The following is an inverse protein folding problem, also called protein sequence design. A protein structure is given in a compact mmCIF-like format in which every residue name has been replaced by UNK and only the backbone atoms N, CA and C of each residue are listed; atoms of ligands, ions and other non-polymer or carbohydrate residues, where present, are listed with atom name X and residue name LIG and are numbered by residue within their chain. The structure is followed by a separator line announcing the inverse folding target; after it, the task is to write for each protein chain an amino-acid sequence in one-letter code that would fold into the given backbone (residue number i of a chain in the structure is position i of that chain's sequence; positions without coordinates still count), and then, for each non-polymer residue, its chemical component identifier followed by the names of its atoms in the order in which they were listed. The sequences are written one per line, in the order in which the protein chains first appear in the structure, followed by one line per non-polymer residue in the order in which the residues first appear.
data_IF_995694173226
#
_entry.id   IF_995694173226
#
_cell.length_a   1.000
_cell.length_b   1.000
_cell.length_c   1.000
_cell.angle_alpha   90.00
_cell.angle_beta   90.00
_cell.angle_gamma   90.00
#
_symmetry.space_group_name_H-M   'P 1'
#
loop_
_entity.id
_entity.type
_entity.pdbx_description
1 polymer ?
#
# COMPACT_ATOMS: atom_id res chain seq x y z
N UNK A 1 45.39 46.32 7.80
CA UNK A 1 45.81 47.33 7.76
C UNK A 1 44.89 47.63 6.71
N UNK A 2 43.59 48.80 6.75
CA UNK A 2 42.65 49.34 5.66
C UNK A 2 41.54 48.40 4.84
N UNK A 3 40.32 48.46 5.23
CA UNK A 3 39.23 49.55 4.44
C UNK A 3 39.66 49.66 2.83
N UNK A 4 38.30 49.95 2.71
CA UNK A 4 36.63 50.20 2.07
C UNK A 4 36.21 50.48 1.32
N UNK A 5 34.75 49.95 1.30
CA UNK A 5 34.15 50.41 0.20
C UNK A 5 34.10 50.30 -1.40
N UNK A 6 32.73 50.25 -1.82
CA UNK A 6 31.10 50.42 -2.32
C UNK A 6 30.77 50.56 -3.54
N UNK A 7 29.78 50.02 -3.97
CA UNK A 7 28.64 50.33 -5.09
C UNK A 7 28.72 49.36 -6.05
N UNK A 8 27.42 49.29 -7.00
CA UNK A 8 26.35 49.73 -6.93
C UNK A 8 25.30 48.75 -7.80
N UNK A 9 24.03 48.77 -7.25
CA UNK A 9 22.84 48.21 -8.42
C UNK A 9 22.53 47.05 -9.35
N UNK A 10 21.10 46.54 -8.80
CA UNK A 10 20.07 46.20 -10.10
C UNK A 10 20.54 45.77 -11.23
N UNK A 11 19.94 44.45 -11.73
CA UNK A 11 19.13 44.08 -12.64
C UNK A 11 18.34 42.75 -12.65
N UNK A 12 16.64 42.93 -12.46
CA UNK A 12 15.72 42.36 -12.69
C UNK A 12 15.26 41.27 -14.10
N UNK A 13 15.61 40.16 -13.93
CA UNK A 13 15.50 39.20 -15.13
C UNK A 13 14.02 38.81 -14.77
N UNK A 14 13.16 39.42 -15.78
CA UNK A 14 11.82 38.73 -16.28
C UNK A 14 11.73 37.30 -16.74
N UNK A 15 10.26 36.79 -15.69
CA UNK A 15 9.79 35.41 -16.22
C UNK A 15 9.19 35.47 -17.21
N UNK A 16 9.89 34.64 -18.68
CA UNK A 16 9.03 34.53 -19.77
C UNK A 16 8.54 33.05 -19.41
N UNK A 17 6.79 33.16 -19.07
CA UNK A 17 6.00 31.84 -19.80
C UNK A 17 5.85 31.93 -20.71
N UNK A 18 6.21 30.64 -21.40
CA UNK A 18 5.75 30.15 -22.75
C UNK A 18 5.10 29.22 -22.88
N UNK A 19 4.35 29.74 -23.00
CA UNK A 19 2.60 28.89 -24.10
C UNK A 19 2.63 28.19 -24.74
N UNK A 20 2.64 26.67 -25.12
CA UNK A 20 2.46 26.43 -26.46
C UNK A 20 1.03 26.65 -26.93
N UNK A 21 1.27 27.25 -28.29
CA UNK A 21 0.37 28.00 -29.38
C UNK A 21 0.21 26.39 -30.01
N UNK A 22 -1.34 25.82 -30.23
CA UNK A 22 -2.07 25.07 -31.29
C UNK A 22 -2.33 25.64 -32.05
N UNK A 23 -1.58 25.14 -33.76
CA UNK A 23 -2.77 25.40 -34.54
C UNK A 23 -3.11 24.45 -35.04
N UNK A 24 -4.21 24.14 -35.43
CA UNK A 24 -5.24 23.06 -36.03
C UNK A 24 -5.07 23.47 -37.67
N UNK A 25 -4.99 22.58 -38.46
CA UNK A 25 -4.91 22.47 -39.81
C UNK A 25 -5.74 21.09 -40.35
N UNK A 26 -7.27 21.53 -40.70
CA UNK A 26 -7.56 20.50 -41.52
C UNK A 26 -7.63 20.31 -42.79
N UNK A 27 -7.35 19.82 -43.54
CA UNK A 27 -7.86 18.87 -45.20
C UNK A 27 -7.65 17.47 -45.01
N UNK A 28 -8.10 16.46 -45.74
CA UNK A 28 -9.31 16.29 -46.33
C UNK A 28 -9.22 15.66 -48.15
N UNK A 29 -9.44 14.29 -47.33
CA UNK A 29 -9.37 13.19 -48.82
C UNK A 29 -9.12 13.23 -49.92
N UNK A 30 -8.51 11.60 -50.22
CA UNK A 30 -9.16 11.19 -50.95
C UNK A 30 -9.03 9.43 -51.25
N UNK A 31 -9.67 8.39 -51.62
CA UNK A 31 -10.08 7.29 -51.23
C UNK A 31 -9.30 6.37 -52.67
N UNK A 32 -8.82 5.35 -52.46
CA UNK A 32 -8.57 4.67 -53.70
C UNK A 32 -8.38 2.77 -53.18
N UNK A 33 -9.67 2.13 -52.82
CA UNK A 33 -9.76 1.10 -52.82
C UNK A 33 -8.83 -0.45 -53.98
N UNK A 34 -8.02 -1.23 -53.72
CA UNK A 34 -7.95 -2.18 -54.89
C UNK A 34 -7.80 -3.56 -53.80
N UNK A 35 -9.00 -4.60 -53.96
CA UNK A 35 -9.25 -5.82 -53.57
C UNK A 35 -7.88 -6.73 -54.48
N UNK A 36 -7.62 -7.75 -53.53
CA UNK A 36 -6.82 -8.52 -54.08
C UNK A 36 -6.46 -9.82 -53.14
N UNK A 37 -7.66 -11.16 -52.89
CA UNK A 37 -7.48 -12.26 -52.17
C UNK A 37 -5.55 -13.11 -53.13
N UNK A 38 -5.72 -13.80 -52.13
CA UNK A 38 -5.34 -15.43 -52.29
C UNK A 38 -3.89 -16.04 -51.56
N UNK A 39 -4.34 -17.34 -50.70
CA UNK A 39 -3.71 -18.21 -50.37
C UNK A 39 -2.44 -18.34 -49.03
N UNK A 40 -2.97 -18.66 -47.93
CA UNK A 40 -2.13 -20.14 -47.54
C UNK A 40 -1.13 -20.36 -48.57
N UNK A 41 0.18 -20.73 -47.75
CA UNK A 41 1.10 -21.75 -47.36
C UNK A 41 1.53 -22.06 -45.87
N UNK A 42 1.28 -23.39 -45.61
CA UNK A 42 2.27 -23.62 -43.96
C UNK A 42 3.41 -24.40 -44.80
N UNK A 43 4.45 -24.78 -44.07
CA UNK A 43 4.79 -25.57 -43.60
C UNK A 43 5.53 -26.67 -42.74
N UNK A 44 4.55 -27.88 -42.52
CA UNK A 44 4.84 -28.80 -41.81
C UNK A 44 6.52 -29.11 -41.36
N UNK A 45 7.20 -29.25 -40.66
CA UNK A 45 8.16 -30.24 -40.15
C UNK A 45 8.44 -30.48 -38.63
N UNK A 46 7.63 -32.25 -38.97
CA UNK A 46 8.05 -32.77 -37.59
C UNK A 46 9.03 -33.61 -37.39
N UNK A 47 10.28 -33.84 -37.15
CA UNK A 47 11.34 -34.58 -36.75
C UNK A 47 11.69 -34.77 -35.13
N UNK A 48 11.58 -35.48 -34.53
CA UNK A 48 11.92 -36.61 -33.37
C UNK A 48 12.98 -36.24 -32.02
N UNK A 49 12.35 -36.47 -31.17
CA UNK A 49 12.81 -36.55 -29.80
C UNK A 49 13.87 -37.20 -29.87
N UNK A 50 15.00 -36.77 -29.69
CA UNK A 50 16.93 -37.49 -29.13
C UNK A 50 17.01 -37.69 -27.42
N UNK A 51 16.17 -38.18 -27.08
CA UNK A 51 17.01 -38.96 -25.40
C UNK A 51 18.58 -39.25 -25.43
N UNK A 52 19.45 -38.28 -24.99
CA UNK A 52 20.11 -38.84 -24.71
C UNK A 52 20.54 -38.77 -22.88
N UNK A 53 21.01 -39.29 -22.17
CA UNK A 53 21.28 -39.73 -20.68
C UNK A 53 22.42 -39.55 -20.76
N UNK A 54 22.55 -38.59 -20.23
CA UNK A 54 24.56 -38.54 -20.29
C UNK A 54 24.94 -38.47 -18.57
N UNK A 55 25.44 -39.64 -17.82
CA UNK A 55 25.84 -39.87 -16.92
C UNK A 55 27.73 -39.58 -16.85
N UNK A 56 27.18 -38.26 -15.75
CA UNK A 56 28.97 -37.95 -15.60
C UNK A 56 28.76 -38.12 -13.82
N UNK A 57 29.89 -39.31 -13.85
CA UNK A 57 30.93 -39.69 -12.71
C UNK A 57 31.40 -38.00 -12.17
N UNK A 58 30.87 -37.35 -11.18
CA UNK A 58 32.36 -36.61 -10.37
C UNK A 58 32.84 -37.08 -9.19
N UNK A 59 33.88 -37.50 -8.98
CA UNK A 59 34.37 -37.89 -7.55
C UNK A 59 34.48 -36.59 -6.73
N UNK A 60 34.36 -36.97 -5.46
CA UNK A 60 33.92 -36.07 -4.39
C UNK A 60 35.36 -35.73 -4.08
N UNK A 61 35.84 -34.04 -3.84
CA UNK A 61 37.09 -33.37 -3.15
C UNK A 61 36.82 -33.15 -2.36
N UNK A 62 37.35 -34.06 -1.12
CA UNK A 62 37.32 -33.14 0.21
C UNK A 62 37.83 -32.23 0.31
N UNK A 63 37.49 -31.15 1.31
CA UNK A 63 38.19 -30.18 2.06
C UNK A 63 37.68 -30.17 3.42
N UNK A 64 38.89 -30.00 4.20
CA UNK A 64 38.84 -30.01 5.90
C UNK A 64 38.55 -28.32 5.97
N UNK A 65 38.17 -28.07 6.73
CA UNK A 65 38.23 -26.93 7.99
C UNK A 65 36.72 -26.76 8.83
N UNK A 66 37.56 -26.27 9.95
CA UNK A 66 36.34 -26.84 11.06
C UNK A 66 35.23 -25.44 11.75
N UNK A 67 34.14 -26.24 12.10
CA UNK A 67 33.04 -25.51 12.62
C UNK A 67 33.23 -25.20 13.59
N UNK A 68 32.96 -23.98 14.04
CA UNK A 68 32.69 -23.38 15.81
C UNK A 68 31.16 -23.30 15.95
N UNK A 69 30.91 -23.65 17.20
CA UNK A 69 29.91 -24.05 18.01
C UNK A 69 29.36 -23.04 18.56
N UNK A 70 27.81 -22.34 18.45
CA UNK A 70 27.00 -20.97 19.04
C UNK A 70 27.14 -21.23 20.27
N UNK A 71 27.28 -19.94 21.58
CA UNK A 71 26.94 -20.09 22.22
C UNK A 71 25.71 -20.18 23.03
N UNK A 72 24.68 -20.82 23.84
CA UNK A 72 23.91 -21.18 24.30
C UNK A 72 22.82 -19.98 24.21
N UNK A 73 21.62 -20.46 24.79
CA UNK A 73 20.54 -20.01 25.46
C UNK A 73 20.58 -19.13 26.44
N UNK A 74 19.14 -18.35 26.10
CA UNK A 74 18.65 -17.52 27.06
C UNK A 74 16.70 -18.54 27.28
N UNK A 75 16.75 -18.05 28.51
CA UNK A 75 15.98 -19.06 29.18
C UNK A 75 14.26 -18.49 29.07
N UNK A 76 13.24 -19.32 28.21
CA UNK A 76 11.69 -18.79 28.20
C UNK A 76 11.35 -19.04 29.91
N UNK A 77 10.69 -18.00 30.65
CA UNK A 77 9.90 -17.47 31.75
C UNK A 77 8.92 -16.54 30.83
N UNK A 78 7.98 -17.45 30.65
CA UNK A 78 6.97 -18.22 31.39
C UNK A 78 5.92 -17.25 32.21
N UNK A 79 4.70 -17.49 31.65
CA UNK A 79 3.38 -16.87 31.62
C UNK A 79 2.98 -17.03 33.61
N UNK A 80 2.77 -15.41 33.88
CA UNK A 80 2.10 -15.54 35.10
C UNK A 80 0.91 -14.63 35.27
N UNK A 81 -0.64 -15.46 35.11
CA UNK A 81 -1.68 -15.15 34.73
C UNK A 81 -1.54 -14.33 36.77
N UNK A 82 -2.08 -13.05 36.96
CA UNK A 82 -2.56 -13.03 38.29
C UNK A 82 -3.82 -12.81 38.35
N UNK A 83 -4.22 -13.78 39.24
CA UNK A 83 -5.65 -13.75 39.65
C UNK A 83 -5.37 -12.88 41.16
N UNK A 84 -6.05 -11.37 41.02
CA UNK A 84 -6.49 -11.26 42.61
C UNK A 84 -8.08 -10.83 42.83
N UNK A 85 -8.80 -12.17 43.70
CA UNK A 85 -8.86 -11.75 45.05
C UNK A 85 -10.28 -10.58 45.26
N UNK A 86 -11.57 -11.51 45.49
CA UNK A 86 -13.10 -11.34 46.33
C UNK A 86 -12.51 -10.51 47.37
N UNK A 87 -12.91 -9.57 48.11
CA UNK A 87 -13.12 -9.31 49.03
C UNK A 87 -14.16 -7.72 49.18
N UNK A 88 -15.24 -7.27 50.12
CA UNK A 88 -15.61 -7.98 51.03
C UNK A 88 -17.11 -7.27 50.76
N UNK A 89 -18.12 -7.39 51.12
CA UNK A 89 -19.82 -7.28 51.09
C UNK A 89 -20.10 -5.99 52.23
N UNK A 90 -20.50 -4.51 51.89
CA UNK A 90 -21.50 -4.26 53.08
C UNK A 90 -22.88 -3.86 52.43
N UNK A 91 -23.73 -4.47 52.92
CA UNK A 91 -25.23 -3.67 52.96
C UNK A 91 -25.30 -2.04 53.22
N UNK A 92 -26.84 -2.00 52.93
CA UNK A 92 -28.29 -1.64 52.82
C UNK A 92 -28.55 -0.40 52.59
N UNK A 93 -30.10 0.48 52.68
CA UNK A 93 -31.33 -0.55 52.58
C UNK A 93 -31.64 -0.50 51.07
N UNK A 94 -32.52 -1.53 50.39
CA UNK A 94 -33.99 -1.15 50.09
C UNK A 94 -34.92 -0.51 50.02
N UNK A 95 -35.87 0.22 49.45
CA UNK A 95 -36.90 0.87 49.22
C UNK A 95 -38.02 0.37 47.75
N UNK A 96 -39.22 -0.33 49.02
CA UNK A 96 -40.02 -1.13 48.53
C UNK A 96 -40.99 -0.13 47.60
N UNK A 97 -41.62 0.08 46.15
CA UNK A 97 -43.01 0.75 45.86
C UNK A 97 -43.13 -0.62 44.97
N UNK A 98 -44.74 -0.83 45.17
CA UNK A 98 -45.39 -1.58 44.74
C UNK A 98 -45.94 -1.33 43.19
N UNK A 99 -46.71 -2.12 42.52
CA UNK A 99 -46.99 -1.97 40.88
C UNK A 99 -47.58 -1.44 40.55
N UNK A 100 -47.88 -0.16 39.03
CA UNK A 100 -48.87 -0.06 38.39
C UNK A 100 -49.01 -0.76 37.41
N UNK A 101 -49.71 -1.19 36.70
CA UNK A 101 -50.02 -1.47 35.05
C UNK A 101 -49.87 -0.12 34.47
N UNK A 102 -49.50 -0.54 33.04
CA UNK A 102 -49.97 -0.55 32.01
C UNK A 102 -49.21 -0.21 31.15
N UNK A 103 -48.70 -1.04 30.09
CA UNK A 103 -48.46 -1.13 28.64
C UNK A 103 -47.65 0.04 28.00
N UNK A 104 -46.09 -0.45 28.25
CA UNK A 104 -45.22 -0.24 27.12
C UNK A 104 -44.50 -1.46 27.02
N UNK A 105 -44.80 -2.83 26.22
CA UNK A 105 -44.06 -4.22 26.11
C UNK A 105 -44.08 -4.72 24.73
N UNK A 106 -43.34 -3.67 23.98
CA UNK A 106 -43.33 -4.16 22.77
C UNK A 106 -42.45 -3.03 22.12
N UNK A 107 -41.54 -2.59 21.42
CA UNK A 107 -40.62 -1.83 20.50
C UNK A 107 -39.33 -1.49 22.02
N UNK A 108 -38.80 -2.15 22.24
CA UNK A 108 -37.46 -2.28 22.40
C UNK A 108 -36.72 -3.60 22.70
N UNK A 109 -36.99 -3.77 21.60
CA UNK A 109 -35.84 -5.31 21.39
C UNK A 109 -35.72 -5.92 19.72
N UNK A 110 -35.01 -4.09 18.92
CA UNK A 110 -34.44 -4.40 18.16
C UNK A 110 -32.82 -4.18 18.66
N UNK A 111 -32.44 -5.70 18.94
CA UNK A 111 -31.08 -5.35 19.36
C UNK A 111 -30.01 -4.87 18.38
N UNK A 112 -29.80 -3.67 18.42
CA UNK A 112 -28.33 -3.54 17.69
C UNK A 112 -27.20 -4.71 17.45
N UNK A 113 -27.83 -5.66 16.64
CA UNK A 113 -26.96 -6.66 16.62
C UNK A 113 -25.23 -5.80 16.05
N UNK A 114 -24.18 -6.58 17.21
CA UNK A 114 -22.85 -5.50 17.41
C UNK A 114 -22.11 -6.33 15.73
N UNK A 115 -21.79 -5.51 14.93
CA UNK A 115 -21.30 -5.89 13.85
C UNK A 115 -20.36 -6.42 13.87
N UNK A 116 -20.37 -7.58 13.70
CA UNK A 116 -18.93 -8.53 13.39
C UNK A 116 -17.82 -7.92 13.39
N UNK A 117 -16.78 -7.83 14.25
CA UNK A 117 -15.44 -7.52 14.15
C UNK A 117 -14.55 -8.36 13.49
N UNK A 118 -13.55 -7.80 12.62
CA UNK A 118 -12.67 -8.50 11.92
C UNK A 118 -11.53 -8.82 13.04
N UNK A 119 -10.30 -9.82 12.32
CA UNK A 119 -9.21 -10.39 13.32
C UNK A 119 -8.18 -9.43 12.56
N UNK A 120 -7.58 -8.84 13.08
CA UNK A 120 -6.47 -8.06 12.01
C UNK A 120 -5.21 -8.46 12.74
N UNK A 121 -4.17 -9.01 11.69
CA UNK A 121 -3.09 -9.18 12.10
C UNK A 121 -2.18 -7.77 11.39
N UNK A 122 -1.04 -6.77 12.30
CA UNK A 122 -0.35 -6.28 11.70
C UNK A 122 0.69 -6.93 11.88
N UNK A 123 1.72 -6.40 10.02
CA UNK A 123 3.24 -6.82 10.24
C UNK A 123 4.35 -5.73 9.85
N UNK A 124 4.89 -5.01 10.41
CA UNK A 124 5.98 -4.08 10.25
C UNK A 124 7.13 -4.68 9.76
N UNK A 125 7.42 -4.08 8.34
CA UNK A 125 8.42 -4.03 7.42
C UNK A 125 9.35 -3.17 7.75
N UNK A 126 10.71 -3.39 8.44
CA UNK A 126 11.37 -2.66 9.11
C UNK A 126 12.12 -1.21 8.34
N UNK A 127 12.75 -1.77 6.77
CA UNK A 127 13.80 -1.56 5.90
C UNK A 127 12.88 -0.26 5.09
N UNK A 128 11.19 -0.23 5.08
CA UNK A 128 10.51 0.86 4.69
C UNK A 128 10.04 1.66 5.40
N UNK A 129 9.78 0.94 6.43
CA UNK A 129 8.88 1.30 7.32
C UNK A 129 7.02 0.88 7.17
N UNK A 130 7.06 0.47 6.18
CA UNK A 130 5.89 -0.15 5.32
C UNK A 130 5.01 -1.22 6.51
N UNK A 131 3.59 -0.84 7.02
CA UNK A 131 2.88 -1.71 7.69
C UNK A 131 1.87 -2.41 6.25
N UNK A 132 2.38 -3.79 6.82
CA UNK A 132 1.27 -4.78 6.12
C UNK A 132 -0.32 -5.17 7.07
N UNK A 133 -1.01 -5.92 6.24
CA UNK A 133 -2.38 -6.32 6.92
C UNK A 133 -2.93 -7.77 6.75
N UNK A 134 -3.27 -8.49 6.99
CA UNK A 134 -4.11 -9.45 7.32
C UNK A 134 -5.33 -8.99 8.06
N UNK A 135 -6.45 -9.21 7.39
CA UNK A 135 -7.81 -8.75 8.02
C UNK A 135 -8.85 -9.64 7.72
N UNK A 136 -9.23 -10.48 8.69
CA UNK A 136 -10.17 -11.77 8.23
C UNK A 136 -11.45 -11.66 8.83
N UNK A 137 -12.57 -12.68 8.42
CA UNK A 137 -13.50 -12.75 8.69
C UNK A 137 -13.81 -13.68 9.99
N UNK A 138 -13.94 -13.69 11.02
CA UNK A 138 -13.70 -14.69 12.05
C UNK A 138 -14.43 -15.93 11.55
N UNK A 139 -16.12 -15.43 11.23
CA UNK A 139 -17.24 -16.93 10.89
C UNK A 139 -16.87 -17.18 10.23
N UNK A 140 -15.64 -17.21 8.72
CA UNK A 140 -15.73 -17.48 7.82
C UNK A 140 -14.12 -18.26 7.45
N UNK A 141 -12.83 -17.19 8.21
CA UNK A 141 -11.79 -17.18 7.85
C UNK A 141 -11.60 -16.99 6.55
N UNK A 142 -12.35 -16.75 5.57
CA UNK A 142 -11.82 -15.27 4.27
C UNK A 142 -10.88 -14.23 5.17
N UNK A 143 -10.15 -14.13 4.22
CA UNK A 143 -9.25 -13.00 4.45
C UNK A 143 -8.86 -12.12 3.42
N UNK A 144 -8.36 -10.99 3.46
CA UNK A 144 -7.49 -9.73 2.68
C UNK A 144 -6.50 -9.71 3.12
N UNK A 145 -5.36 -9.65 2.21
CA UNK A 145 -4.00 -8.95 2.62
C UNK A 145 -3.45 -7.79 2.02
N UNK A 146 -3.57 -6.63 3.11
CA UNK A 146 -3.20 -5.52 2.41
C UNK A 146 -2.15 -4.26 2.17
N UNK A 147 -1.40 -4.15 1.61
CA UNK A 147 -0.44 -3.61 1.06
C UNK A 147 1.12 -4.37 1.40
N UNK A 148 1.16 -5.51 0.61
CA UNK A 148 2.12 -6.53 1.05
C UNK A 148 3.12 -5.83 0.62
N UNK A 149 4.55 -6.07 1.24
CA UNK A 149 5.91 -5.49 0.69
C UNK A 149 6.59 -6.69 0.22
N UNK A 150 7.68 -6.37 -0.98
CA UNK A 150 8.58 -7.12 -1.80
C UNK A 150 9.66 -7.19 -1.20
N UNK A 151 10.99 -7.43 -0.72
CA UNK A 151 11.94 -7.27 -0.27
C UNK A 151 12.86 -6.90 -1.68
N UNK A 152 13.33 -5.47 -1.45
CA UNK A 152 14.28 -5.27 -2.59
C UNK A 152 15.48 -4.24 -1.93
N UNK A 153 16.60 -4.75 -2.36
CA UNK A 153 17.72 -4.61 -2.31
C UNK A 153 18.59 -3.58 -3.02
N UNK A 154 18.51 -2.03 -3.19
CA UNK A 154 18.84 -1.33 -4.13
C UNK A 154 20.62 -1.62 -4.35
N UNK A 155 21.19 -1.86 -3.34
CA UNK A 155 22.72 -1.88 -3.57
C UNK A 155 22.80 -2.99 -4.38
N UNK A 156 22.52 -3.92 -4.41
CA UNK A 156 22.61 -5.58 -5.25
C UNK A 156 21.66 -5.96 -5.96
N UNK A 157 20.60 -4.82 -5.90
CA UNK A 157 19.58 -5.30 -6.77
C UNK A 157 18.66 -6.29 -7.41
N UNK A 158 18.60 -6.93 -5.86
CA UNK A 158 17.58 -8.40 -5.54
C UNK A 158 16.47 -8.26 -4.80
N UNK A 159 15.69 -8.87 -5.15
CA UNK A 159 14.92 -9.42 -4.91
C UNK A 159 15.13 -10.62 -3.68
N UNK A 160 14.55 -10.45 -2.83
CA UNK A 160 13.79 -11.49 -1.48
C UNK A 160 12.55 -11.91 -1.39
N UNK A 161 12.30 -12.80 -0.84
CA UNK A 161 10.93 -13.01 -0.55
C UNK A 161 10.42 -13.09 1.27
N UNK A 162 11.80 -12.97 2.37
CA UNK A 162 11.67 -13.33 3.68
C UNK A 162 10.03 -12.41 4.08
N UNK A 163 10.11 -11.21 3.79
CA UNK A 163 8.75 -10.59 4.18
C UNK A 163 7.49 -11.32 3.98
N UNK A 164 6.99 -11.47 2.13
CA UNK A 164 5.84 -12.04 1.52
C UNK A 164 5.85 -13.30 2.22
N UNK A 165 7.03 -14.54 2.91
CA UNK A 165 7.31 -15.46 3.21
C UNK A 165 6.10 -15.60 4.57
N UNK A 166 6.82 -14.32 5.31
CA UNK A 166 6.24 -14.31 7.13
C UNK A 166 4.77 -13.89 6.91
N UNK A 167 3.97 -13.72 5.64
CA UNK A 167 2.68 -13.11 5.79
C UNK A 167 2.02 -14.83 5.43
N UNK A 168 2.34 -15.31 4.50
CA UNK A 168 2.29 -16.91 3.85
C UNK A 168 2.04 -17.50 4.93
N UNK A 169 3.28 -18.03 5.78
CA UNK A 169 3.64 -18.37 6.99
C UNK A 169 2.73 -18.08 8.06
N UNK A 170 2.24 -17.20 8.64
CA UNK A 170 0.63 -16.49 9.36
C UNK A 170 -0.69 -17.20 8.95
N UNK A 171 -0.65 -16.88 7.75
CA UNK A 171 -1.58 -17.78 6.58
C UNK A 171 -2.21 -18.51 6.78
N UNK A 172 -0.95 -20.01 7.19
CA UNK A 172 -0.78 -20.95 6.94
C UNK A 172 -1.02 -21.51 8.73
N UNK A 173 -0.51 -20.88 9.38
CA UNK A 173 -0.53 -21.67 10.71
C UNK A 173 -1.91 -20.82 11.37
N UNK A 174 -2.35 -19.94 10.83
CA UNK A 174 -3.93 -19.91 11.21
C UNK A 174 -5.28 -20.50 10.39
N UNK A 175 -4.71 -21.14 9.42
CA UNK A 175 -5.57 -21.51 8.46
C UNK A 175 -6.43 -20.56 7.82
N UNK A 176 -5.82 -19.41 7.58
CA UNK A 176 -7.30 -18.83 6.79
C UNK A 176 -7.08 -18.71 5.13
N UNK A 177 -8.26 -18.40 4.40
CA UNK A 177 -7.82 -18.83 3.49
C UNK A 177 -7.98 -17.28 2.78
N UNK A 178 -7.54 -16.71 1.97
CA UNK A 178 -7.11 -15.22 1.08
C UNK A 178 -7.88 -15.30 0.31
N UNK A 179 -8.70 -14.33 -0.20
CA UNK A 179 -9.62 -14.18 -1.35
C UNK A 179 -9.18 -12.85 -2.09
N UNK A 180 -8.48 -12.07 -1.55
CA UNK A 180 -8.29 -10.54 -1.53
C UNK A 180 -6.76 -10.43 -1.49
N UNK A 181 -6.13 -9.11 -2.56
CA UNK A 181 -4.70 -9.04 -2.06
C UNK A 181 -4.91 -7.67 -2.71
N UNK A 182 -5.57 -6.71 -1.52
CA UNK A 182 -5.17 -5.05 -2.21
C UNK A 182 -4.36 -4.04 -1.54
N UNK A 183 -4.35 -3.08 -2.53
CA UNK A 183 -3.39 -2.01 -2.45
C UNK A 183 -4.13 -0.87 -2.32
N UNK A 184 -3.80 -0.06 -1.25
CA UNK A 184 -4.10 0.93 -0.88
C UNK A 184 -4.01 2.38 -2.11
N UNK A 185 -2.49 2.45 -2.67
CA UNK A 185 -2.52 2.98 -3.84
C UNK A 185 -1.09 2.22 -4.54
N UNK A 186 -0.90 2.94 -5.69
CA UNK A 186 0.81 2.45 -6.14
C UNK A 186 1.89 3.48 -5.39
N UNK A 187 2.45 2.42 -4.75
CA UNK A 187 3.67 2.82 -3.38
C UNK A 187 4.60 3.19 -4.20
N UNK A 188 5.27 4.17 -3.74
CA UNK A 188 6.59 4.78 -4.01
C UNK A 188 8.06 4.44 -3.40
N UNK A 189 7.94 3.88 -2.39
CA UNK A 189 8.42 3.55 -1.09
C UNK A 189 9.00 1.94 -1.12
N UNK A 190 8.44 1.00 -1.58
CA UNK A 190 8.02 -0.04 -1.14
C UNK A 190 8.09 -1.12 -2.76
N UNK A 191 8.53 -2.11 -3.02
CA UNK A 191 7.79 -3.24 -4.13
C UNK A 191 6.77 -3.74 -3.42
N UNK A 192 5.60 -3.67 -4.37
CA UNK A 192 4.40 -4.52 -3.45
C UNK A 192 4.84 -6.28 -3.90
N UNK A 193 4.44 -7.18 -3.23
CA UNK A 193 4.53 -8.42 -3.13
C UNK A 193 3.17 -9.41 -3.74
N UNK A 194 2.41 -8.43 -4.35
CA UNK A 194 0.86 -8.85 -4.32
C UNK A 194 0.39 -9.99 -5.33
N UNK A 195 1.71 -9.94 -7.00
CA UNK A 195 1.75 -10.57 -7.61
C UNK A 195 2.20 -12.16 -7.20
N UNK A 196 3.57 -12.36 -6.53
CA UNK A 196 4.33 -13.34 -5.50
C UNK A 196 3.46 -14.05 -4.72
N UNK A 197 2.67 -13.19 -4.06
CA UNK A 197 1.72 -13.86 -2.94
C UNK A 197 0.64 -14.40 -3.67
N UNK A 198 0.11 -14.01 -4.76
CA UNK A 198 -1.06 -13.97 -5.37
C UNK A 198 -0.68 -15.60 -6.18
N UNK A 199 0.04 -15.99 -6.59
CA UNK A 199 0.73 -17.26 -7.44
C UNK A 199 0.80 -18.00 -6.34
N UNK A 200 1.78 -18.05 -5.32
CA UNK A 200 2.13 -18.66 -3.82
C UNK A 200 0.76 -19.49 -3.70
N UNK A 201 -0.36 -18.28 -3.05
CA UNK A 201 -1.70 -18.62 -2.63
C UNK A 201 -2.42 -19.53 -3.74
N UNK A 202 -2.46 -19.34 -4.72
CA UNK A 202 -2.95 -20.25 -5.85
C UNK A 202 -2.69 -21.54 -5.75
N UNK A 203 -1.26 -21.54 -5.47
CA UNK A 203 -0.63 -22.96 -5.04
C UNK A 203 -0.98 -23.68 -3.99
N UNK A 204 -0.99 -23.05 -3.03
CA UNK A 204 -0.90 -23.74 -1.53
C UNK A 204 -2.44 -23.40 -1.27
N UNK A 205 -3.50 -23.01 -1.20
CA UNK A 205 -4.88 -22.56 -1.17
C UNK A 205 -5.86 -23.68 -2.14
N UNK A 206 -5.33 -23.02 -3.52
CA UNK A 206 -6.08 -23.69 -4.38
C UNK A 206 -6.74 -23.24 -5.61
N UNK A 207 -7.14 -21.83 -4.78
CA UNK A 207 -8.03 -20.93 -5.33
C UNK A 207 -7.30 -19.00 -5.01
N UNK A 208 -7.05 -19.19 -6.30
CA UNK A 208 -6.33 -18.27 -6.80
C UNK A 208 -6.68 -16.26 -6.49
N UNK A 209 -6.50 -15.79 -4.93
CA UNK A 209 -7.36 -14.49 -4.68
C UNK A 209 -7.14 -13.39 -5.98
N UNK A 210 -7.81 -12.29 -5.73
CA UNK A 210 -7.84 -11.39 -7.03
C UNK A 210 -6.74 -10.32 -6.40
N UNK A 211 -6.29 -9.78 -7.36
CA UNK A 211 -5.37 -8.11 -6.65
C UNK A 211 -6.23 -7.22 -7.06
N UNK A 212 -6.71 -6.34 -6.21
CA UNK A 212 -7.35 -5.37 -5.92
C UNK A 212 -6.53 -3.76 -6.00
N UNK A 213 -7.39 -2.63 -6.69
CA UNK A 213 -6.76 -1.16 -6.43
C UNK A 213 -7.91 -0.27 -6.91
N UNK A 214 -7.53 0.92 -6.37
CA UNK A 214 -8.29 2.04 -7.17
C UNK A 214 -8.63 2.15 -8.49
N UNK A 215 -9.39 2.51 -9.29
CA UNK A 215 -9.99 2.71 -10.71
C UNK A 215 -8.56 3.42 -11.45
N UNK A 216 -8.40 4.87 -10.49
CA UNK A 216 -7.44 5.66 -11.22
C UNK A 216 -5.98 5.30 -10.65
N UNK A 217 -5.47 3.92 -10.89
CA UNK A 217 -4.60 3.37 -11.24
C UNK A 217 -3.85 3.38 -12.65
N UNK A 218 -5.01 4.11 -13.28
CA UNK A 218 -4.99 3.89 -15.07
C UNK A 218 -4.11 5.57 -14.96
N UNK A 219 -4.62 6.76 -14.11
CA UNK A 219 -3.99 7.35 -14.70
C UNK A 219 -2.05 7.75 -14.21
N UNK A 220 -2.25 6.45 -13.27
CA UNK A 220 -0.60 6.35 -12.64
C UNK A 220 0.17 5.59 -13.76
N UNK A 221 -0.34 4.48 -14.22
CA UNK A 221 -0.18 3.75 -14.84
C UNK A 221 0.80 4.54 -16.16
N UNK A 222 -0.42 5.24 -17.12
CA UNK A 222 -0.43 6.26 -17.69
C UNK A 222 1.05 6.84 -17.91
N UNK A 223 0.97 7.81 -16.82
CA UNK A 223 1.95 8.53 -16.19
C UNK A 223 3.41 8.11 -16.26
N UNK A 224 3.34 6.90 -15.19
CA UNK A 224 4.39 6.05 -15.03
C UNK A 224 4.97 5.13 -15.87
N UNK A 225 4.16 5.05 -16.87
CA UNK A 225 4.49 3.95 -17.85
C UNK A 225 4.95 4.81 -19.43
N UNK A 226 4.66 6.30 -19.25
CA UNK A 226 5.55 6.86 -20.12
C UNK A 226 6.70 7.16 -19.63
N UNK A 227 6.96 7.62 -18.47
CA UNK A 227 8.66 7.80 -18.01
C UNK A 227 9.19 6.90 -17.92
N UNK A 228 8.58 5.57 -17.64
CA UNK A 228 9.82 4.93 -17.82
C UNK A 228 10.35 4.03 -18.75
N UNK A 229 9.49 3.87 -19.71
CA UNK A 229 8.97 3.07 -20.97
C UNK A 229 8.95 1.79 -20.49
N UNK A 230 7.42 1.57 -19.77
CA UNK A 230 6.55 0.51 -19.95
C UNK A 230 6.20 -0.06 -20.88
N UNK A 231 5.84 -1.11 -21.03
CA UNK A 231 4.92 -1.42 -22.02
C UNK A 231 3.22 -1.10 -21.87
N UNK A 232 2.56 -1.07 -22.77
CA UNK A 232 1.11 -1.16 -22.01
C UNK A 232 1.14 -2.53 -21.52
N UNK A 233 0.95 -3.14 -22.38
CA UNK A 233 0.69 -4.71 -22.27
C UNK A 233 1.04 -5.16 -20.93
N UNK A 234 2.20 -4.45 -20.68
CA UNK A 234 2.56 -5.17 -19.01
C UNK A 234 1.87 -4.46 -18.04
N UNK A 235 1.05 -3.59 -17.92
CA UNK A 235 0.39 -2.83 -17.43
C UNK A 235 -0.98 -3.27 -17.68
N UNK A 236 -1.72 -3.74 -18.62
CA UNK A 236 -2.83 -3.92 -19.03
C UNK A 236 -3.05 -5.16 -18.24
N UNK A 237 -4.66 -5.27 -17.06
CA UNK A 237 -4.80 -6.92 -16.60
C UNK A 237 -3.55 -6.64 -15.94
N UNK A 238 -3.19 -5.56 -14.99
CA UNK A 238 -2.19 -6.13 -13.56
C UNK A 238 -2.75 -5.97 -12.43
N UNK A 239 -3.90 -5.75 -12.52
CA UNK A 239 -5.26 -5.73 -11.23
C UNK A 239 -6.56 -6.10 -11.75
N UNK A 240 -6.92 -7.41 -11.30
CA UNK A 240 -8.13 -8.47 -11.53
C UNK A 240 -9.02 -7.72 -11.50
N UNK A 241 -9.20 -6.15 -10.11
CA UNK A 241 -9.82 -5.79 -9.95
C UNK A 241 -9.97 -4.22 -9.73
N UNK A 242 -10.67 -3.49 -10.40
CA UNK A 242 -9.98 -1.82 -10.08
C UNK A 242 -11.52 -1.68 -9.26
N UNK A 243 -11.30 -1.26 -7.96
CA UNK A 243 -12.67 -0.67 -7.12
C UNK A 243 -13.25 1.21 -7.72
N UNK A 244 -14.40 1.12 -8.00
CA UNK A 244 -15.40 1.90 -7.95
C UNK A 244 -15.24 3.22 -6.38
N UNK A 245 -15.43 4.70 -6.38
CA UNK A 245 -15.65 5.23 -5.11
C UNK A 245 -16.33 4.72 -4.30
N UNK A 246 -16.28 4.61 -3.17
CA UNK A 246 -17.60 4.42 -2.35
C UNK A 246 -17.73 2.71 -2.71
N UNK A 247 -16.91 1.76 -3.16
CA UNK A 247 -17.53 0.74 -3.46
C UNK A 247 -17.44 -0.04 -2.67
N UNK A 248 -19.08 -0.75 -2.41
CA UNK A 248 -19.20 -1.66 -0.73
C UNK A 248 -18.91 -3.34 -1.20
N UNK A 249 -18.04 -4.19 -1.08
CA UNK A 249 -17.72 -5.37 -1.09
C UNK A 249 -17.42 -6.31 0.33
N UNK A 250 -17.42 -7.28 0.30
CA UNK A 250 -17.48 -8.45 1.15
C UNK A 250 -15.73 -9.32 1.17
N UNK A 251 -15.50 -9.05 2.88
CA UNK A 251 -14.66 -10.07 3.23
C UNK A 251 -15.31 -10.99 4.48
N UNK A 252 -15.58 -12.43 3.56
CA UNK A 252 -16.20 -13.43 3.99
C UNK A 252 -17.59 -12.88 3.78
N UNK A 253 -18.13 -12.97 5.44
CA UNK A 253 -19.48 -12.37 5.60
C UNK A 253 -19.72 -10.51 6.12
N UNK A 254 -18.52 -10.12 6.18
CA UNK A 254 -18.10 -8.73 6.82
C UNK A 254 -18.32 -7.94 5.61
N UNK A 255 -19.17 -6.91 6.21
CA UNK A 255 -19.35 -6.08 4.37
C UNK A 255 -17.98 -4.88 4.41
N UNK A 256 -17.63 -4.37 3.66
CA UNK A 256 -16.63 -3.44 3.14
C UNK A 256 -16.78 -2.50 2.74
N UNK A 257 -16.02 -1.72 2.52
CA UNK A 257 -16.30 -0.48 1.45
C UNK A 257 -14.80 0.05 1.06
N UNK A 258 -14.51 0.38 -0.08
CA UNK A 258 -13.51 1.07 -0.50
C UNK A 258 -13.39 2.71 -0.64
N UNK A 259 -13.51 3.13 0.26
CA UNK A 259 -13.33 4.67 0.47
C UNK A 259 -12.07 5.41 -0.53
N UNK A 260 -12.57 6.35 -1.82
CA UNK A 260 -11.69 6.71 -2.21
C UNK A 260 -10.82 8.16 -1.32
N UNK A 261 -10.02 8.20 -0.94
CA UNK A 261 -9.13 9.05 -0.22
C UNK A 261 -8.28 9.86 -1.32
N UNK A 262 -8.19 10.33 -1.93
CA UNK A 262 -7.11 11.30 -2.87
C UNK A 262 -6.46 11.88 -2.22
N UNK A 263 -5.20 12.40 -2.35
CA UNK A 263 -4.29 13.63 -2.27
C UNK A 263 -2.72 13.09 -1.93
N UNK A 264 -2.80 11.78 -1.59
CA UNK A 264 -1.33 11.52 -1.48
C UNK A 264 -1.02 10.80 -2.71
N UNK A 265 -1.67 10.31 -3.45
CA UNK A 265 -2.22 10.11 -5.23
C UNK A 265 -3.24 9.92 -5.09
N UNK A 266 -3.66 9.86 -6.85
CA UNK A 266 -4.74 10.54 -7.15
C UNK A 266 -5.59 9.14 -7.45
N UNK A 267 -5.05 7.84 -7.17
CA UNK A 267 -5.81 6.51 -7.15
C UNK A 267 -6.04 6.28 -5.41
N UNK A 268 -5.51 6.48 -4.32
CA UNK A 268 -5.29 6.27 -3.70
C UNK A 268 -6.89 6.03 -2.69
N UNK A 269 -7.10 5.13 -2.29
CA UNK A 269 -8.15 3.70 -1.43
C UNK A 269 -7.64 3.85 0.11
N UNK A 270 -8.75 4.11 1.08
CA UNK A 270 -8.98 3.58 2.30
C UNK A 270 -10.28 2.45 2.02
N UNK A 271 -9.66 1.16 2.88
CA UNK A 271 -10.42 -0.14 3.13
C UNK A 271 -11.35 0.12 4.17
N UNK A 272 -12.43 0.49 4.34
CA UNK A 272 -13.56 0.30 5.82
C UNK A 272 -14.08 -0.70 5.89
N UNK A 273 -13.73 -1.70 7.19
CA UNK A 273 -13.88 -3.21 7.48
C UNK A 273 -14.32 -3.07 8.81
N UNK A 274 -16.02 -3.44 9.24
CA UNK A 274 -16.02 -3.13 10.35
C UNK A 274 -16.08 -1.87 11.35
N UNK A 275 -15.33 -1.55 12.44
CA UNK A 275 -14.64 -0.78 13.20
C UNK A 275 -13.60 -0.10 12.91
N UNK A 276 -12.54 -0.28 11.40
CA UNK A 276 -11.68 -0.02 10.98
C UNK A 276 -10.80 0.02 9.88
N UNK A 277 -10.42 1.50 9.60
CA UNK A 277 -9.94 1.86 8.31
C UNK A 277 -8.85 1.57 8.20
N UNK A 278 -8.67 0.97 6.74
CA UNK A 278 -6.94 0.83 6.48
C UNK A 278 -6.96 2.16 5.55
N UNK A 279 -5.80 2.97 6.04
CA UNK A 279 -6.13 4.38 5.56
C UNK A 279 -5.01 4.75 4.23
N UNK A 280 -3.65 3.48 4.36
CA UNK A 280 -2.71 3.87 3.38
C UNK A 280 -1.89 5.06 3.72
N UNK A 281 -1.03 5.66 3.20
CA UNK A 281 -1.05 6.89 3.07
C UNK A 281 -1.44 8.32 2.77
N UNK A 282 -2.75 8.17 3.92
CA UNK A 282 -3.49 9.42 3.92
C UNK A 282 -3.36 10.21 5.68
N UNK A 283 -3.31 9.54 6.60
CA UNK A 283 -3.21 9.88 8.06
C UNK A 283 -2.35 9.08 8.09
N UNK A 284 -1.40 9.43 8.96
CA UNK A 284 -0.54 8.82 10.09
C UNK A 284 -0.29 8.68 11.34
N UNK A 285 0.30 8.18 12.26
CA UNK A 285 0.81 8.30 13.33
C UNK A 285 0.60 9.79 13.76
N UNK A 286 0.08 10.58 14.26
CA UNK A 286 -0.37 11.56 15.71
C UNK A 286 0.70 12.61 15.53
N UNK A 287 1.97 11.77 16.01
CA UNK A 287 3.20 13.09 16.06
C UNK A 287 3.74 12.98 14.45
N UNK A 288 3.34 12.59 13.55
CA UNK A 288 3.88 12.66 12.85
C UNK A 288 3.02 13.31 11.59
N UNK A 289 1.39 13.84 11.76
CA UNK A 289 0.69 13.88 11.06
C UNK A 289 0.05 13.85 9.88
N UNK A 290 0.05 13.58 8.62
CA UNK A 290 -0.14 13.61 7.47
C UNK A 290 0.91 13.06 6.27
N UNK A 291 0.46 12.28 5.25
CA UNK A 291 1.51 11.88 4.11
C UNK A 291 1.70 13.17 3.20
N UNK A 292 2.72 12.95 2.48
CA UNK A 292 3.20 13.97 1.60
C UNK A 292 2.34 14.23 0.25
N UNK A 293 2.35 15.13 -0.34
CA UNK A 293 1.55 15.44 -1.36
C UNK A 293 1.82 15.55 -2.72
N UNK A 294 3.06 16.09 -3.09
CA UNK A 294 4.61 16.13 -4.20
C UNK A 294 4.55 15.06 -4.81
N UNK A 295 3.81 14.23 -5.21
CA UNK A 295 3.94 12.77 -5.70
C UNK A 295 3.06 13.26 -7.23
N UNK A 296 3.61 13.63 -8.51
CA UNK A 296 2.28 13.59 -9.45
C UNK A 296 0.97 13.46 -9.39
N UNK A 297 0.25 14.35 -9.54
CA UNK A 297 -1.80 14.24 -9.11
C UNK A 297 -1.68 14.83 -7.43
N UNK A 298 -1.18 13.93 -6.89
CA UNK A 298 -0.67 14.62 -5.40
C UNK A 298 -1.43 15.91 -4.93
N UNK A 299 -2.32 16.56 -4.08
CA UNK A 299 -2.64 17.28 -3.67
C UNK A 299 -3.10 17.54 -2.37
N UNK A 300 -2.46 19.03 -1.83
CA UNK A 300 -2.41 18.59 -0.34
C UNK A 300 -4.57 19.00 -0.10
N UNK A 301 -5.24 20.11 -1.14
CA UNK A 301 -6.11 20.21 -0.27
C UNK A 301 -7.12 18.85 -0.58
N UNK A 302 -7.01 18.00 -1.49
CA UNK A 302 -7.69 16.97 -1.82
C UNK A 302 -7.48 15.79 -0.15
N UNK A 303 -6.32 16.22 -0.13
CA UNK A 303 -5.57 14.95 1.55
C UNK A 303 -6.17 15.74 2.45
N UNK A 304 -6.26 17.07 2.87
CA UNK A 304 -7.04 17.66 4.03
C UNK A 304 -8.56 17.29 3.83
N UNK A 305 -9.59 17.10 2.61
CA UNK A 305 -10.57 16.50 2.76
C UNK A 305 -11.25 15.14 3.03
N UNK A 306 -9.75 14.47 2.31
CA UNK A 306 -9.59 13.12 2.50
C UNK A 306 -9.85 12.34 4.21
N UNK A 307 -8.54 13.81 4.78
CA UNK A 307 -8.82 13.86 6.44
C UNK A 307 -9.59 13.87 7.07
N UNK A 308 -10.49 14.76 6.93
CA UNK A 308 -11.38 15.47 7.65
C UNK A 308 -12.87 14.43 7.00
N UNK A 309 -12.72 13.64 5.91
CA UNK A 309 -13.73 12.08 5.69
C UNK A 309 -13.13 11.20 6.51
N UNK A 310 -12.28 11.03 7.12
CA UNK A 310 -11.86 10.03 7.84
C UNK A 310 -11.89 10.24 9.53
N UNK A 311 -12.15 11.67 10.03
CA UNK A 311 -11.79 12.16 11.06
C UNK A 311 -13.94 12.55 11.30
N UNK A 312 -14.58 12.57 10.38
CA UNK A 312 -15.64 12.46 10.27
C UNK A 312 -16.58 11.13 10.81
N UNK A 313 -15.30 9.94 11.09
CA UNK A 313 -16.19 8.88 11.91
C UNK A 313 -16.44 8.89 13.21
N UNK A 314 -17.36 7.95 13.43
CA UNK A 314 -16.85 7.83 15.47
C UNK A 314 -15.45 8.16 15.86
N UNK A 315 -15.33 8.27 16.98
CA UNK A 315 -13.93 8.40 17.86
C UNK A 315 -13.34 7.33 18.14
N UNK A 316 -14.47 5.58 18.60
CA UNK A 316 -13.71 4.68 18.39
C UNK A 316 -13.28 3.78 17.37
N UNK A 317 -13.45 4.16 16.23
CA UNK A 317 -12.28 3.38 15.27
C UNK A 317 -11.61 4.16 14.80
N UNK A 318 -10.95 2.97 14.71
CA UNK A 318 -8.98 2.55 14.35
C UNK A 318 -9.07 3.08 13.04
N UNK A 319 -8.03 4.17 12.24
CA UNK A 319 -7.24 4.12 11.67
C UNK A 319 -5.70 3.62 11.51
N UNK A 320 -5.49 2.96 10.55
CA UNK A 320 -4.61 1.81 10.27
C UNK A 320 -3.68 2.64 9.14
N UNK A 321 -2.56 3.31 9.58
CA UNK A 321 -1.83 3.80 8.74
C UNK A 321 -0.77 3.18 7.40
N UNK A 322 -0.25 3.17 6.43
CA UNK A 322 0.28 2.01 5.62
C UNK A 322 1.89 2.74 5.99
N UNK A 323 2.39 3.67 6.88
CA UNK A 323 3.67 3.52 7.11
C UNK A 323 3.59 4.53 8.55
N UNK A 324 4.73 3.80 9.35
CA UNK A 324 5.24 4.37 10.26
C UNK A 324 6.81 4.66 10.54
N UNK A 325 7.10 5.88 10.88
CA UNK A 325 8.64 6.45 11.25
C UNK A 325 8.62 6.77 12.57
N UNK A 326 9.28 5.79 13.79
CA UNK A 326 9.20 6.44 15.09
C UNK A 326 9.49 7.79 15.18
N UNK A 327 9.41 8.47 16.10
CA UNK A 327 10.03 9.92 16.63
C UNK A 327 11.00 9.46 17.38
N UNK A 328 12.01 10.52 17.85
CA UNK A 328 12.87 10.44 19.34
C UNK A 328 11.89 10.08 20.48
N UNK A 329 10.55 10.63 20.58
CA UNK A 329 9.60 10.46 21.09
C UNK A 329 8.80 9.18 21.54
N UNK A 330 9.16 8.11 20.73
CA UNK A 330 8.38 6.95 20.45
C UNK A 330 9.29 5.69 19.57
N UNK A 331 9.93 4.54 20.44
CA UNK A 331 10.75 3.79 20.14
C UNK A 331 10.07 2.40 19.33
N UNK A 332 9.06 2.48 19.51
CA UNK A 332 8.24 0.96 18.87
C UNK A 332 7.15 1.50 17.36
N UNK A 333 7.05 1.05 16.43
CA UNK A 333 6.19 1.24 15.89
C UNK A 333 4.55 0.90 16.11
N UNK A 334 3.51 2.03 15.58
CA UNK A 334 2.34 1.76 15.86
C UNK A 334 1.54 1.38 14.61
N UNK A 335 0.62 0.58 14.60
CA UNK A 335 -0.29 0.29 13.67
C UNK A 335 -2.01 1.20 13.38
N UNK A 336 -1.88 1.53 14.41
CA UNK A 336 -3.59 2.31 14.19
C UNK A 336 -2.93 3.44 15.46
N UNK A 337 -4.17 4.42 14.97
CA UNK A 337 -4.52 5.75 16.52
C UNK A 337 -6.19 5.52 15.87
N UNK A 338 -6.74 5.84 17.27
CA UNK A 338 -8.34 5.98 16.69
C UNK A 338 -8.72 7.38 16.19
N UNK A 339 -9.42 7.82 15.47
CA UNK A 339 -10.43 8.97 15.47
C UNK A 339 -10.10 10.23 16.24
N UNK A 340 -10.55 9.33 17.38
CA UNK A 340 -10.94 10.62 18.42
C UNK A 340 -9.35 11.26 18.70
N UNK A 341 -8.22 9.96 18.86
CA UNK A 341 -7.02 10.48 19.11
C UNK A 341 -6.51 11.50 17.80
N UNK A 342 -6.67 11.11 17.09
CA UNK A 342 -6.49 12.06 15.59
C UNK A 342 -6.95 13.57 15.35
N UNK A 343 -8.07 13.86 15.88
CA UNK A 343 -9.14 14.92 16.41
C UNK A 343 -8.48 15.55 17.24
N UNK A 344 -7.91 14.92 18.12
CA UNK A 344 -7.24 15.79 19.61
C UNK A 344 -5.94 15.92 19.26
N UNK A 345 -4.77 15.27 19.11
CA UNK A 345 -3.65 15.15 18.63
C UNK A 345 -2.70 15.28 17.37
N UNK A 346 -3.59 14.91 16.06
CA UNK A 346 -3.05 14.84 15.17
C UNK A 346 -2.07 16.30 14.61
N UNK A 347 -0.61 16.27 14.34
CA UNK A 347 -0.37 17.54 14.24
C UNK A 347 -0.74 18.08 13.31
N UNK A 348 -0.93 18.10 11.88
CA UNK A 348 -1.41 18.76 10.84
C UNK A 348 -3.05 18.83 11.04
N UNK A 349 -3.77 17.96 11.39
CA UNK A 349 -5.27 17.65 11.15
C UNK A 349 -6.24 17.33 12.49
N UNK A 350 -5.67 18.08 13.48
CA UNK A 350 -6.49 18.13 15.04
C UNK A 350 -7.43 18.86 14.42
N UNK A 351 -8.34 18.72 15.43
CA UNK A 351 -9.69 19.84 15.60
C UNK A 351 -9.45 21.16 15.21
N UNK A 352 -9.51 22.51 14.78
CA UNK A 352 -9.77 23.32 14.60
C UNK A 352 -8.63 23.52 13.58
N UNK A 353 -8.18 22.79 13.05
CA UNK A 353 -7.12 22.98 11.62
C UNK A 353 -7.79 23.36 10.40
N UNK A 354 -7.76 24.44 9.53
CA UNK A 354 -8.38 24.94 9.08
C UNK A 354 -7.68 24.66 7.57
N UNK A 355 -8.39 24.18 6.31
CA UNK A 355 -7.98 24.23 5.17
C UNK A 355 -6.41 24.63 4.46
N UNK A 356 -6.40 26.33 4.55
CA UNK A 356 -5.74 27.06 4.24
C UNK A 356 -4.56 26.73 5.04
N UNK A 357 -3.94 26.79 6.39
CA UNK A 357 -3.30 26.26 7.87
C UNK A 357 -2.47 24.97 7.18
N UNK A 358 -3.24 24.23 6.85
CA UNK A 358 -2.80 22.62 6.26
C UNK A 358 -2.15 22.55 5.06
N UNK A 359 -2.93 23.38 3.91
CA UNK A 359 -2.48 23.59 2.55
C UNK A 359 -0.90 23.98 2.40
N UNK A 360 -1.10 25.09 3.13
CA UNK A 360 0.34 25.83 3.21
C UNK A 360 1.44 25.00 4.38
N UNK A 361 1.42 24.35 5.47
CA UNK A 361 2.11 23.83 6.18
C UNK A 361 2.61 22.20 4.97
N UNK A 362 1.64 21.69 4.56
CA UNK A 362 2.03 20.46 3.58
C UNK A 362 2.78 20.79 2.46
N UNK A 363 2.61 22.28 1.80
CA UNK A 363 3.16 22.42 0.77
C UNK A 363 4.93 23.02 0.73
N UNK A 364 4.88 23.32 2.19
CA UNK A 364 6.00 23.60 2.82
C UNK A 364 6.62 23.09 2.88
N UNK A 365 6.08 21.78 3.91
CA UNK A 365 6.78 20.55 4.06
C UNK A 365 7.68 19.42 2.85
N UNK A 366 6.40 19.51 2.21
CA UNK A 366 6.84 18.86 0.71
C UNK A 366 8.08 19.32 0.18
N UNK A 367 7.93 20.72 0.00
CA UNK A 367 9.44 21.46 -0.77
C UNK A 367 10.77 21.41 0.03
N UNK A 368 11.20 20.53 1.46
CA UNK A 368 11.74 20.13 1.86
C UNK A 368 12.10 18.92 1.55
N UNK A 369 11.14 17.79 1.00
CA UNK A 369 11.55 16.70 1.14
C UNK A 369 12.29 16.19 0.28
N UNK A 370 13.09 14.67 0.20
CA UNK A 370 13.57 14.56 -0.86
C UNK A 370 12.85 13.22 -1.34
N UNK A 371 13.49 12.99 -2.76
CA UNK A 371 12.33 11.46 -2.90
C UNK A 371 12.65 10.16 -1.97
N UNK A 372 11.35 10.03 -2.17
CA UNK A 372 11.85 8.15 -1.70
C UNK A 372 12.70 7.55 -1.81
N UNK A 373 13.45 6.55 -1.67
CA UNK A 373 14.99 5.91 -1.62
C UNK A 373 14.07 4.92 -2.83
N UNK A 374 13.02 4.09 -3.12
CA UNK A 374 13.11 3.10 -3.92
C UNK A 374 12.40 3.76 -4.86
N UNK A 375 12.13 4.85 -5.22
CA UNK A 375 10.67 5.86 -5.93
C UNK A 375 10.90 5.01 -7.51
N UNK A 376 11.70 5.06 -7.76
CA UNK A 376 11.86 4.30 -9.36
C UNK A 376 11.89 2.70 -9.65
N UNK A 377 12.49 2.19 -8.90
CA UNK A 377 12.19 0.67 -8.74
C UNK A 377 10.45 0.65 -8.41
N UNK A 378 10.12 1.17 -7.33
CA UNK A 378 8.73 0.72 -6.68
C UNK A 378 7.72 0.94 -7.48
N UNK A 379 7.58 1.96 -7.92
CA UNK A 379 6.77 2.54 -9.44
C UNK A 379 6.54 1.49 -10.68
N UNK A 380 7.82 1.16 -11.04
CA UNK A 380 8.14 0.51 -12.42
C UNK A 380 7.11 -1.11 -11.93
N UNK A 381 7.33 -1.26 -10.55
CA UNK A 381 7.09 -2.54 -10.43
C UNK A 381 5.14 -2.30 -9.71
N UNK A 382 5.06 -1.62 -8.94
CA UNK A 382 3.62 -1.65 -8.68
C UNK A 382 2.72 -1.60 -9.64
N UNK A 383 2.95 -0.52 -10.80
CA UNK A 383 2.23 0.25 -11.66
C UNK A 383 1.89 -1.41 -12.78
N UNK A 384 2.90 -2.28 -12.55
CA UNK A 384 2.42 -3.52 -13.32
C UNK A 384 1.68 -4.91 -12.01
N UNK A 385 0.99 -4.73 -11.32
CA UNK A 385 0.76 -5.41 -9.98
C UNK A 385 1.86 -6.26 -9.27
N UNK A 386 2.90 -5.98 -9.28
CA UNK A 386 3.89 -6.90 -8.75
C UNK A 386 4.36 -7.93 -9.52
N UNK A 387 4.17 -7.62 -10.57
CA UNK A 387 4.48 -8.57 -11.46
C UNK A 387 5.71 -7.36 -12.25
N UNK A 388 6.96 -8.55 -12.46
CA UNK A 388 8.35 -8.11 -12.52
C UNK A 388 8.10 -7.62 -14.19
N UNK A 389 9.48 -7.03 -14.49
CA UNK A 389 9.23 -6.56 -15.89
C UNK A 389 9.72 -7.98 -16.73
N UNK A 390 9.28 -8.25 -18.47
CA UNK A 390 9.73 -9.24 -18.77
C UNK A 390 11.03 -9.44 -18.99
N UNK A 391 11.67 -11.11 -19.32
CA UNK A 391 13.11 -10.88 -19.45
C UNK A 391 13.77 -10.14 -20.87
N UNK A 392 14.46 -9.71 -20.82
CA UNK A 392 15.51 -9.85 -22.46
C UNK A 392 15.61 -11.16 -22.66
N UNK A 393 16.11 -10.87 -24.05
CA UNK A 393 16.29 -11.91 -24.84
C UNK A 393 17.53 -13.11 -24.15
N UNK A 394 18.82 -12.06 -23.10
CA UNK A 394 19.59 -13.17 -22.65
C UNK A 394 18.80 -13.23 -20.77
N UNK A 395 17.76 -13.30 -20.59
CA UNK A 395 16.92 -13.48 -19.50
C UNK A 395 16.88 -12.95 -18.03
N UNK A 396 17.83 -11.42 -18.47
CA UNK A 396 18.09 -10.49 -17.59
C UNK A 396 16.61 -9.61 -17.75
N UNK A 397 16.19 -9.13 -16.25
CA UNK A 397 14.99 -8.08 -15.90
C UNK A 397 15.76 -6.50 -15.48
N UNK A 398 14.64 -5.76 -16.20
CA UNK A 398 15.64 -3.86 -16.11
C UNK A 398 14.35 -3.11 -15.46
N UNK A 399 14.65 -2.54 -15.11
CA UNK A 399 14.49 -1.52 -14.14
C UNK A 399 15.12 -0.09 -15.09
N UNK A 400 14.34 0.93 -15.27
CA UNK A 400 15.03 2.05 -16.14
C UNK A 400 15.29 3.70 -15.02
N UNK A 401 15.71 3.75 -14.68
CA UNK A 401 16.18 5.01 -13.36
C UNK A 401 16.81 6.17 -14.77
N UNK A 402 15.82 7.39 -14.41
CA UNK A 402 16.16 8.75 -15.21
C UNK A 402 17.26 9.61 -14.79
N UNK A 403 18.49 9.44 -15.70
CA UNK A 403 18.79 10.70 -14.93
C UNK A 403 18.66 12.11 -15.15
N UNK A 404 19.43 13.08 -13.81
CA UNK A 404 18.78 14.25 -13.59
C UNK A 404 20.50 15.36 -14.34
N UNK A 405 20.74 15.55 -15.01
CA UNK A 405 21.31 16.43 -15.62
C UNK A 405 21.45 17.66 -14.88
N UNK A 406 22.76 18.26 -14.14
CA UNK A 406 22.23 19.43 -13.50
C UNK A 406 22.80 20.78 -14.21
N UNK A 407 23.31 20.23 -15.41
CA UNK A 407 23.75 21.16 -16.32
C UNK A 407 23.42 20.29 -17.90
N UNK A 408 22.68 21.56 -18.99
CA UNK A 408 21.97 21.09 -20.00
C UNK A 408 23.34 20.56 -20.79
N UNK A 409 24.65 20.82 -20.86
CA UNK A 409 25.64 20.35 -21.91
C UNK A 409 26.39 19.57 -21.05
N UNK A 410 27.06 18.32 -21.57
CA UNK A 410 27.68 16.97 -21.41
C UNK A 410 29.30 17.15 -22.16
#
# INVERSE_FOLDING_TARGET
MSALRSGIKNSSSLGLVVKPVWTGGVSGSTAARLSGNLRLFQPKTTIMAATRSLSTQVSPLQSTHPRPSPPTQATVLGNASRKYSQTARRSTPEAALKPGANGYAADIAEATAVAQQPIIHDVYESKTGTWQYIVVDPSTNKAVIIDPALDYDPATQTITFTTADALLSLVREKGYIVDMILETHAHADHLTAASYLQSRLEQEQGDRPFIGIGKRIGQVQKLFGQKYGVPVEEMEGAFDKLFDDDEVFHVGNLEATALHLPGHTPDHLGYKIGDHVFCGDSLLNVDIGTARCDFPGGSAQDLFKSGRRLLSLPDHVKIWNGHDYPSSTRTDPVPYVTVGSHREHNKHLMDGATEDQYVSLRRQRDATMGEPRLLHQSLQINIRGGRLPEPTESGQRFVHLPLKMLVEEW
#
